data_IF_466393843469
#
_entry.id   IF_466393843469
#
_cell.length_a   1.000
_cell.length_b   1.000
_cell.length_c   1.000
_cell.angle_alpha   90.00
_cell.angle_beta   90.00
_cell.angle_gamma   90.00
#
_symmetry.space_group_name_H-M   'P 1'
#
loop_
_entity.id
_entity.type
_entity.pdbx_description
1 polymer ?
#
# COMPACT_ATOMS: atom_id res chain seq x y z
N UNK A 1 -8.33 0.34 -38.30
CA UNK A 1 -8.38 0.22 -36.68
C UNK A 1 -7.73 -0.46 -36.76
N UNK A 2 -6.40 0.55 -35.88
CA UNK A 2 -4.93 -0.12 -35.46
C UNK A 2 -4.95 -0.60 -34.48
N UNK A 3 -4.85 -1.73 -33.50
CA UNK A 3 -4.76 -2.23 -32.22
C UNK A 3 -3.76 -1.77 -31.65
N UNK A 4 -3.57 -0.54 -30.41
CA UNK A 4 -2.28 -0.75 -29.85
C UNK A 4 -2.08 -2.11 -29.32
N UNK A 5 -0.87 -3.02 -29.61
CA UNK A 5 -0.44 -3.97 -28.90
C UNK A 5 0.79 -3.14 -27.93
N UNK A 6 0.09 -3.51 -26.89
CA UNK A 6 1.11 -2.68 -25.82
C UNK A 6 2.09 -3.70 -25.62
N UNK A 7 3.71 -3.33 -25.28
CA UNK A 7 4.51 -4.42 -25.26
C UNK A 7 4.61 -4.79 -24.24
N UNK A 8 5.32 -6.24 -23.62
CA UNK A 8 5.55 -6.86 -22.71
C UNK A 8 6.62 -6.17 -21.48
N UNK A 9 6.10 -5.85 -20.63
CA UNK A 9 6.96 -5.70 -19.61
C UNK A 9 7.76 -6.40 -19.44
N UNK A 10 9.04 -6.12 -20.29
CA UNK A 10 10.87 -6.07 -19.79
C UNK A 10 10.76 -6.67 -18.49
N UNK A 11 10.93 -8.52 -17.76
CA UNK A 11 11.39 -8.73 -16.59
C UNK A 11 12.64 -8.21 -16.67
N UNK A 12 13.34 -7.47 -15.82
CA UNK A 12 14.45 -6.55 -15.58
C UNK A 12 15.51 -7.71 -14.74
N UNK A 13 16.28 -8.37 -16.29
CA UNK A 13 17.23 -9.49 -15.93
C UNK A 13 17.94 -8.47 -15.68
N UNK A 14 18.58 -8.66 -14.06
CA UNK A 14 20.15 -8.08 -13.37
C UNK A 14 20.02 -7.24 -12.25
N UNK A 15 19.05 -6.99 -11.19
CA UNK A 15 19.28 -7.15 -9.93
C UNK A 15 19.16 -8.40 -9.12
N UNK A 16 20.36 -8.79 -8.89
CA UNK A 16 20.84 -9.51 -7.54
C UNK A 16 19.24 -9.29 -6.67
N UNK A 17 18.51 -10.56 -6.45
CA UNK A 17 17.12 -10.56 -5.48
C UNK A 17 17.65 -9.99 -4.08
N UNK A 18 16.92 -8.83 -3.81
CA UNK A 18 17.19 -8.15 -2.40
C UNK A 18 16.24 -8.90 -1.68
N UNK A 19 17.43 -10.10 -1.61
CA UNK A 19 16.74 -11.14 -0.08
C UNK A 19 16.60 -10.02 0.96
N UNK A 20 15.56 -9.71 0.76
CA UNK A 20 14.93 -9.18 2.44
C UNK A 20 14.91 -10.49 3.40
N UNK A 21 16.10 -10.55 3.82
CA UNK A 21 16.48 -11.96 4.77
C UNK A 21 15.85 -11.23 5.87
N UNK A 22 14.60 -12.75 6.30
CA UNK A 22 13.33 -11.68 7.50
C UNK A 22 14.51 -12.59 8.96
N UNK A 23 14.90 -11.49 9.57
CA UNK A 23 15.00 -11.84 11.00
C UNK A 23 13.93 -11.57 12.02
N UNK A 24 13.32 -12.62 12.92
CA UNK A 24 12.14 -11.88 13.87
C UNK A 24 11.61 -13.20 14.24
N UNK A 25 10.50 -13.05 15.44
CA UNK A 25 9.06 -13.84 15.09
C UNK A 25 8.59 -13.56 14.34
N UNK A 26 7.05 -14.57 14.31
CA UNK A 26 5.88 -14.17 13.80
C UNK A 26 5.14 -12.66 13.70
N UNK A 27 5.37 -11.95 14.57
CA UNK A 27 5.10 -10.77 15.26
C UNK A 27 5.53 -9.82 14.01
N UNK A 28 6.34 -10.00 13.48
CA UNK A 28 7.56 -8.97 12.54
C UNK A 28 6.47 -8.52 11.04
N UNK A 29 6.76 -7.47 10.95
CA UNK A 29 6.03 -7.67 9.45
C UNK A 29 6.77 -6.12 8.79
N UNK A 30 6.81 -6.27 7.69
CA UNK A 30 7.33 -5.21 6.99
C UNK A 30 6.85 -4.61 5.98
N UNK A 31 7.00 -3.43 5.95
CA UNK A 31 5.94 -2.33 5.34
C UNK A 31 6.54 -0.80 5.51
N UNK A 32 5.21 0.11 4.88
CA UNK A 32 5.33 1.62 4.74
C UNK A 32 4.49 1.94 6.07
N UNK A 33 4.51 2.81 6.71
CA UNK A 33 3.87 3.75 7.65
C UNK A 33 3.20 4.79 7.06
N UNK A 34 2.00 4.55 6.79
CA UNK A 34 1.31 5.83 5.83
C UNK A 34 0.71 6.50 7.36
N UNK A 35 0.91 7.83 7.34
CA UNK A 35 1.12 9.02 7.95
C UNK A 35 -0.99 9.59 7.77
N UNK A 36 -1.17 10.48 8.86
CA UNK A 36 -2.65 10.75 8.13
C UNK A 36 -2.75 11.99 7.03
N UNK A 37 -2.04 12.44 6.73
CA UNK A 37 -1.63 13.17 5.34
C UNK A 37 -1.32 12.41 4.41
N UNK A 38 -0.84 11.17 4.07
CA UNK A 38 -1.49 10.05 2.82
C UNK A 38 -2.63 9.63 2.91
N UNK A 39 -3.61 9.52 4.17
CA UNK A 39 -4.73 9.20 4.39
C UNK A 39 -5.76 10.54 3.30
N UNK A 40 -5.27 11.54 3.86
CA UNK A 40 -5.95 12.89 3.74
C UNK A 40 -5.62 12.98 2.09
N UNK A 41 -4.81 12.62 1.79
CA UNK A 41 -4.19 12.53 -0.03
C UNK A 41 -5.61 11.80 -1.01
N UNK A 42 -5.43 10.55 -0.09
CA UNK A 42 -6.10 9.58 -0.97
C UNK A 42 -7.56 9.50 -0.50
N UNK A 43 -8.02 10.00 0.63
CA UNK A 43 -9.51 10.59 0.69
C UNK A 43 -10.28 11.04 -0.48
N UNK A 44 -9.91 12.03 -1.20
CA UNK A 44 -10.83 12.54 -2.49
C UNK A 44 -10.77 11.57 -3.27
N UNK A 45 -9.58 10.71 -3.60
CA UNK A 45 -9.54 9.80 -5.08
C UNK A 45 -10.60 9.02 -4.55
N UNK A 46 -10.52 8.25 -3.59
CA UNK A 46 -11.39 7.14 -3.31
C UNK A 46 -12.59 7.25 -3.23
N UNK A 47 -13.03 8.74 -2.48
CA UNK A 47 -14.36 9.25 -3.08
C UNK A 47 -14.86 9.34 -4.37
N UNK A 48 -13.92 9.72 -5.30
CA UNK A 48 -14.51 9.97 -6.41
C UNK A 48 -14.42 8.55 -7.25
N UNK A 49 -13.44 7.57 -7.17
CA UNK A 49 -13.59 6.15 -7.25
C UNK A 49 -15.00 5.50 -7.02
N UNK A 50 -15.56 5.74 -6.21
CA UNK A 50 -16.68 4.72 -5.27
C UNK A 50 -17.86 5.55 -6.12
N UNK A 51 -17.77 7.00 -5.72
CA UNK A 51 -19.64 7.29 -6.02
C UNK A 51 -18.79 8.02 -7.58
N UNK A 52 -18.46 7.70 -8.31
CA UNK A 52 -18.06 8.46 -9.78
C UNK A 52 -18.80 9.94 -9.69
N UNK A 53 -17.79 11.07 -8.81
CA UNK A 53 -18.68 12.02 -8.98
C UNK A 53 -17.49 12.69 -7.95
N UNK A 54 -17.24 13.63 -8.01
CA UNK A 54 -16.00 14.82 -7.50
C UNK A 54 -16.29 14.86 -6.04
N UNK A 55 -15.46 14.75 -5.20
CA UNK A 55 -15.39 15.03 -3.53
C UNK A 55 -16.11 16.97 -3.67
N UNK A 56 -17.39 17.09 -2.48
CA UNK A 56 -17.65 17.78 -2.51
C UNK A 56 -16.72 18.98 -1.85
N UNK A 57 -16.79 20.33 -2.10
CA UNK A 57 -16.26 21.30 -1.87
C UNK A 57 -16.12 21.43 -0.53
N UNK A 58 -14.86 21.85 0.38
CA UNK A 58 -14.65 22.03 1.69
C UNK A 58 -15.76 22.83 2.32
N UNK A 59 -16.73 23.77 2.13
CA UNK A 59 -17.43 24.64 2.32
C UNK A 59 -19.05 23.99 2.26
N UNK A 60 -18.99 23.17 1.99
CA UNK A 60 -20.16 22.50 1.44
C UNK A 60 -20.88 21.80 2.71
N UNK A 61 -22.01 21.70 3.46
CA UNK A 61 -22.11 21.15 4.76
C UNK A 61 -21.75 19.60 4.86
N UNK A 62 -21.86 19.34 4.15
CA UNK A 62 -21.44 17.44 3.58
C UNK A 62 -20.57 17.00 3.62
N UNK A 63 -19.31 17.76 3.28
CA UNK A 63 -17.87 17.78 3.32
C UNK A 63 -17.17 17.15 4.53
N UNK A 64 -17.32 17.35 5.56
CA UNK A 64 -16.19 16.43 6.82
C UNK A 64 -16.90 15.07 6.98
N UNK A 65 -18.06 15.25 6.89
CA UNK A 65 -18.91 13.03 6.69
C UNK A 65 -18.36 12.81 5.51
N UNK A 66 -18.28 13.11 4.66
CA UNK A 66 -18.14 12.95 3.65
C UNK A 66 -16.36 12.35 3.44
N UNK A 67 -15.75 13.36 3.40
CA UNK A 67 -14.09 13.58 3.82
C UNK A 67 -13.77 12.51 4.85
N UNK A 68 -14.47 12.37 5.89
CA UNK A 68 -14.19 11.74 7.19
C UNK A 68 -14.58 10.02 6.44
N UNK A 69 -15.99 9.54 6.12
CA UNK A 69 -15.79 8.36 5.71
C UNK A 69 -15.28 7.99 4.53
N UNK A 70 -14.72 8.89 3.60
CA UNK A 70 -13.64 8.62 2.48
C UNK A 70 -12.32 8.08 3.62
N UNK A 71 -11.98 8.88 4.34
CA UNK A 71 -10.77 7.99 5.01
C UNK A 71 -10.91 6.73 5.37
N UNK A 72 -11.61 6.69 6.14
CA UNK A 72 -12.08 5.11 6.62
C UNK A 72 -12.01 4.24 5.38
N UNK A 73 -12.72 4.44 4.24
CA UNK A 73 -12.27 3.59 3.10
C UNK A 73 -10.90 3.69 2.64
N UNK A 74 -10.14 4.75 2.61
CA UNK A 74 -9.00 4.46 2.12
C UNK A 74 -8.29 3.28 2.62
N UNK A 75 -8.21 3.11 3.93
CA UNK A 75 -8.06 1.76 4.82
C UNK A 75 -8.55 0.55 4.51
N UNK A 76 -9.15 0.46 3.54
CA UNK A 76 -10.12 -0.73 2.80
C UNK A 76 -9.04 -1.07 1.43
N UNK A 77 -9.55 0.18 0.94
CA UNK A 77 -9.02 0.40 -0.40
C UNK A 77 -7.67 0.79 -1.57
N UNK A 78 -7.16 1.52 -0.22
CA UNK A 78 -5.69 1.11 -0.56
C UNK A 78 -5.08 0.12 -0.85
N UNK A 79 -4.80 -0.99 -0.13
CA UNK A 79 -4.19 -1.83 0.32
C UNK A 79 -4.15 -2.84 -1.29
N UNK A 80 -5.59 -2.56 -1.62
CA UNK A 80 -6.05 -3.52 -2.22
C UNK A 80 -5.86 -2.98 -3.81
N UNK A 81 -5.51 -1.85 -3.48
CA UNK A 81 -5.01 -1.19 -5.03
C UNK A 81 -3.62 -1.17 -5.55
N UNK A 82 -3.00 -1.68 -4.00
CA UNK A 82 -1.61 -1.84 -4.36
C UNK A 82 -1.06 -2.81 -4.55
N UNK A 83 -1.57 -4.04 -4.10
CA UNK A 83 -1.61 -5.54 -4.05
C UNK A 83 -2.51 -5.74 -5.57
N UNK A 84 -3.21 -5.52 -6.36
CA UNK A 84 -3.32 -5.48 -7.38
C UNK A 84 -2.54 -5.12 -8.93
N UNK A 85 -1.87 -3.99 -8.31
CA UNK A 85 -1.33 -3.10 -9.35
C UNK A 85 0.42 -3.47 -8.66
N UNK A 86 1.11 -4.21 -8.25
CA UNK A 86 1.95 -5.27 -7.45
C UNK A 86 1.99 -5.98 -7.43
N UNK A 87 1.40 -7.44 -8.42
CA UNK A 87 1.24 -8.96 -8.02
C UNK A 87 2.26 -9.57 -7.24
N UNK A 88 3.54 -9.18 -7.46
CA UNK A 88 5.06 -9.63 -6.64
C UNK A 88 4.70 -9.88 -5.71
N UNK A 89 3.85 -8.82 -4.62
CA UNK A 89 3.30 -8.80 -3.27
C UNK A 89 2.46 -10.13 -3.01
N UNK A 90 2.91 -10.66 -2.03
CA UNK A 90 1.74 -11.26 -1.52
C UNK A 90 0.63 -10.89 -0.59
N UNK A 91 -0.78 -11.27 -1.15
CA UNK A 91 -1.76 -10.54 -0.74
C UNK A 91 -1.51 -11.53 0.21
N UNK A 92 -1.43 -10.78 1.80
CA UNK A 92 -1.49 -11.40 3.08
C UNK A 92 -3.10 -10.85 3.58
N UNK A 93 -3.39 -11.79 5.01
CA UNK A 93 -4.17 -11.58 5.68
C UNK A 93 -4.74 -10.44 5.98
N UNK A 94 -3.81 -9.65 6.93
CA UNK A 94 -3.50 -8.36 7.47
C UNK A 94 -2.89 -7.46 6.46
N UNK A 95 -3.30 -6.78 5.65
CA UNK A 95 -3.00 -5.57 4.75
C UNK A 95 -2.61 -4.29 4.89
N UNK A 96 -3.17 -3.67 6.07
CA UNK A 96 -3.19 -3.07 6.85
C UNK A 96 -3.66 -2.69 8.37
N UNK A 97 -2.48 -2.40 9.55
CA UNK A 97 -2.32 -2.55 10.64
C UNK A 97 -2.68 -0.72 11.45
N UNK A 98 -3.14 -0.79 11.86
CA UNK A 98 -3.34 0.72 12.98
C UNK A 98 -2.44 0.53 13.61
N UNK A 99 -1.34 2.08 13.97
CA UNK A 99 -0.30 1.54 14.83
C UNK A 99 -0.60 2.57 15.34
N UNK A 100 -0.73 2.88 16.52
CA UNK A 100 -1.21 3.97 17.65
C UNK A 100 -0.25 5.01 17.53
N UNK A 101 -0.90 6.57 17.26
CA UNK A 101 0.04 7.79 17.25
C UNK A 101 0.63 7.89 15.81
N UNK A 102 0.48 7.05 15.14
CA UNK A 102 1.80 6.51 13.89
C UNK A 102 0.85 6.94 12.47
N UNK A 103 -0.06 6.51 12.88
CA UNK A 103 -0.93 6.21 11.53
C UNK A 103 -1.26 4.32 11.13
N UNK A 104 -1.09 4.06 9.84
CA UNK A 104 -1.24 2.98 9.46
C UNK A 104 -0.59 2.30 8.58
N UNK A 105 0.42 1.09 9.26
CA UNK A 105 1.36 -0.25 8.32
C UNK A 105 0.53 -0.32 7.54
N UNK A 106 1.15 -0.25 5.81
CA UNK A 106 0.89 -0.71 4.82
C UNK A 106 1.90 -2.89 5.07
N UNK A 107 1.17 -3.45 5.26
CA UNK A 107 1.96 -4.57 5.38
C UNK A 107 2.16 -5.22 3.69
N UNK A 108 3.78 -5.50 3.52
CA UNK A 108 4.02 -5.80 2.32
C UNK A 108 4.55 -6.88 2.86
N UNK A 109 5.15 -8.06 3.67
CA UNK A 109 5.53 -8.65 4.02
C UNK A 109 5.29 -9.29 5.32
N UNK A 110 5.20 -10.38 6.00
CA UNK A 110 5.33 -11.14 7.35
C UNK A 110 5.68 -12.33 7.62
N UNK A 111 5.54 -12.81 8.84
CA UNK A 111 6.40 -13.95 9.18
C UNK A 111 5.83 -15.12 9.25
N UNK A 112 4.13 -15.28 9.32
CA UNK A 112 3.50 -15.58 9.94
C UNK A 112 3.27 -17.04 9.36
N UNK A 113 3.89 -17.25 7.71
CA UNK A 113 3.66 -18.85 7.59
C UNK A 113 4.95 -18.87 6.66
N UNK A 114 5.34 -19.64 6.79
CA UNK A 114 6.69 -20.29 5.43
C UNK A 114 6.90 -20.05 4.79
N UNK A 115 5.82 -19.45 3.47
CA UNK A 115 5.74 -19.02 1.65
C UNK A 115 5.78 -17.37 2.40
N UNK A 116 4.91 -17.01 3.41
CA UNK A 116 5.11 -15.39 3.62
C UNK A 116 7.18 -14.88 4.09
N UNK A 117 7.36 -16.16 4.31
CA UNK A 117 8.56 -15.92 5.31
C UNK A 117 9.86 -15.95 3.84
N UNK A 118 9.54 -16.51 3.09
CA UNK A 118 10.75 -16.66 1.91
C UNK A 118 10.08 -16.08 0.10
N UNK A 119 9.34 -16.02 0.45
CA UNK A 119 8.58 -14.81 -0.09
C UNK A 119 9.56 -13.67 -0.82
N UNK A 120 10.35 -13.58 -1.85
CA UNK A 120 10.66 -12.44 -2.27
C UNK A 120 9.97 -11.11 -2.45
N UNK A 121 10.57 -10.03 -1.61
CA UNK A 121 9.87 -8.78 -2.54
C UNK A 121 11.01 -7.68 -3.53
N UNK A 122 10.47 -7.69 -4.80
CA UNK A 122 11.10 -7.01 -5.71
C UNK A 122 11.28 -5.24 -5.69
N UNK A 123 12.66 -5.17 -5.63
CA UNK A 123 13.07 -3.72 -5.20
C UNK A 123 12.11 -2.89 -6.02
N UNK A 124 12.14 -3.58 -7.20
CA UNK A 124 11.16 -2.01 -8.08
C UNK A 124 9.91 -1.91 -8.31
N UNK A 125 9.27 -3.10 -7.64
CA UNK A 125 7.94 -3.20 -7.16
C UNK A 125 7.61 -2.35 -5.43
N UNK A 126 8.76 -2.45 -4.67
CA UNK A 126 8.77 -1.74 -3.69
C UNK A 126 8.93 0.30 -3.84
N UNK A 127 10.11 0.17 -4.55
CA UNK A 127 10.49 1.53 -5.49
C UNK A 127 8.68 2.22 -6.06
N UNK A 128 8.09 1.31 -6.74
CA UNK A 128 6.76 1.72 -7.37
C UNK A 128 5.69 1.69 -6.33
N UNK A 129 5.87 1.32 -5.06
CA UNK A 129 4.59 1.56 -4.18
C UNK A 129 5.10 2.55 -3.66
N UNK A 130 6.30 3.18 -3.65
CA UNK A 130 6.68 3.83 -2.62
C UNK A 130 6.39 5.47 -3.45
N UNK A 131 6.87 5.71 -4.71
CA UNK A 131 6.37 6.33 -5.44
C UNK A 131 4.60 6.66 -5.87
N UNK A 132 3.86 5.33 -5.93
CA UNK A 132 2.68 5.83 -6.01
C UNK A 132 1.87 6.34 -4.77
N UNK A 133 2.55 6.28 -3.28
CA UNK A 133 1.78 6.60 -2.48
C UNK A 133 2.53 7.94 -1.72
N UNK A 134 3.21 8.51 -2.67
CA UNK A 134 3.69 10.00 -2.48
C UNK A 134 4.58 9.74 -1.19
N UNK A 135 5.65 8.80 -1.02
CA UNK A 135 6.19 8.71 0.44
C UNK A 135 7.44 9.60 0.37
N UNK A 136 7.69 10.25 -0.48
CA UNK A 136 9.23 10.80 -0.66
C UNK A 136 10.29 9.64 -0.64
N UNK A 137 11.45 10.25 0.59
CA UNK A 137 12.52 9.37 0.83
C UNK A 137 12.40 7.96 1.83
N UNK A 138 10.90 8.09 2.44
CA UNK A 138 10.67 6.96 3.47
C UNK A 138 11.46 5.56 2.54
N UNK A 139 11.71 4.85 3.29
CA UNK A 139 11.86 3.20 2.74
C UNK A 139 10.99 2.57 4.08
N UNK A 140 10.32 1.02 3.38
CA UNK A 140 9.74 0.52 4.16
C UNK A 140 10.78 -0.09 5.49
N UNK A 141 10.46 -0.66 6.37
CA UNK A 141 10.87 -1.40 7.35
C UNK A 141 10.23 -2.00 8.03
N UNK A 142 11.28 -2.84 8.99
CA UNK A 142 10.54 -4.28 10.12
C UNK A 142 9.64 -3.78 11.12
N UNK A 143 8.57 -3.73 11.48
CA UNK A 143 7.98 -3.15 12.56
C UNK A 143 7.54 -5.13 13.65
N UNK A 144 7.24 -4.66 14.53
CA UNK A 144 6.91 -5.76 15.28
C UNK A 144 5.65 -5.01 15.84
N UNK A 145 4.49 -5.86 15.76
CA UNK A 145 3.23 -6.06 15.79
C UNK A 145 2.43 -6.37 17.19
N UNK A 146 1.76 -6.00 17.77
CA UNK A 146 1.17 -6.78 19.01
C UNK A 146 0.53 -8.00 18.42
N UNK A 147 0.29 -9.24 19.10
CA UNK A 147 -0.68 -10.38 18.97
C UNK A 147 -1.68 -9.86 19.05
#
# INVERSE_FOLDING_TARGET
MSAATTPPREQSANCPGWNIIVGGPATHVYGFLLNQECIHHWAPIIYEEIHRAKMPSATSKNFQSKFRASCSMVTLMLPLKIYREFPSVLRLWRRLILFYDEGYLLVLKDNRTTATRTAELDPDDLEGIRRKLNLGSQRPKWHRIPL
#
